data_IF_138684117084
#
_entry.id   IF_138684117084
#
_cell.length_a   1.000
_cell.length_b   1.000
_cell.length_c   1.000
_cell.angle_alpha   90.00
_cell.angle_beta   90.00
_cell.angle_gamma   90.00
#
_symmetry.space_group_name_H-M   'P 1'
#
loop_
_entity.id
_entity.type
_entity.pdbx_description
1 polymer ?
#
# COMPACT_ATOMS: atom_id res chain seq x y z
N UNK A 1 -32.09 43.49 14.35
CA UNK A 1 -30.38 42.90 13.87
C UNK A 1 -29.56 41.91 14.72
N UNK A 2 -30.25 41.40 16.17
CA UNK A 2 -30.07 40.51 16.81
C UNK A 2 -29.86 39.41 16.80
N UNK A 3 -31.37 39.41 16.04
CA UNK A 3 -32.47 37.74 15.73
C UNK A 3 -31.67 36.95 15.02
N UNK A 4 -31.45 37.97 13.67
CA UNK A 4 -30.93 37.20 12.54
C UNK A 4 -29.35 36.75 12.27
N UNK A 5 -28.28 37.47 13.64
CA UNK A 5 -27.42 36.94 13.84
C UNK A 5 -27.85 35.56 14.91
N UNK A 6 -28.73 35.39 15.50
CA UNK A 6 -28.40 34.31 16.37
C UNK A 6 -29.18 33.20 15.64
N UNK A 7 -30.28 33.10 14.11
CA UNK A 7 -30.71 31.92 13.33
C UNK A 7 -29.47 31.96 12.31
N UNK A 8 -28.44 32.71 11.70
CA UNK A 8 -27.13 32.26 11.33
C UNK A 8 -26.02 32.08 12.22
N UNK A 9 -25.89 31.91 13.17
CA UNK A 9 -25.12 31.13 14.19
C UNK A 9 -25.41 29.44 14.62
N UNK A 10 -26.76 29.45 14.65
CA UNK A 10 -27.89 28.11 14.90
C UNK A 10 -27.50 27.22 13.37
N UNK A 11 -27.56 28.14 12.42
CA UNK A 11 -27.87 27.66 11.08
C UNK A 11 -26.64 26.97 11.02
N UNK A 12 -24.92 27.64 11.46
CA UNK A 12 -23.78 27.38 11.43
C UNK A 12 -23.40 26.30 12.32
N UNK A 13 -24.04 26.32 13.42
CA UNK A 13 -24.32 24.98 14.65
C UNK A 13 -24.87 24.17 14.07
N UNK A 14 -25.55 24.39 13.33
CA UNK A 14 -26.16 22.42 12.55
C UNK A 14 -25.28 22.36 11.45
N UNK A 15 -25.20 23.18 10.76
CA UNK A 15 -24.03 22.61 9.20
C UNK A 15 -22.79 22.27 9.29
N UNK A 16 -22.01 22.29 10.91
CA UNK A 16 -20.80 22.38 11.38
C UNK A 16 -21.28 20.66 11.94
N UNK A 17 -22.29 20.43 13.19
CA UNK A 17 -22.62 18.96 13.60
C UNK A 17 -23.11 17.96 12.64
N UNK A 18 -23.99 18.39 11.57
CA UNK A 18 -24.26 17.41 10.66
C UNK A 18 -22.70 17.32 9.58
N UNK A 19 -21.46 17.95 9.59
CA UNK A 19 -20.98 18.01 8.70
C UNK A 19 -19.70 16.98 9.53
N UNK A 20 -19.77 17.15 10.85
CA UNK A 20 -18.83 15.92 11.35
C UNK A 20 -19.31 14.60 11.50
N UNK A 21 -20.73 14.55 12.05
CA UNK A 21 -21.89 12.66 11.93
C UNK A 21 -21.94 12.83 10.05
N UNK A 22 -21.33 13.57 9.15
CA UNK A 22 -21.26 12.70 7.83
C UNK A 22 -19.34 12.25 8.06
N UNK A 23 -18.71 13.07 8.39
CA UNK A 23 -17.06 12.25 8.50
C UNK A 23 -16.84 11.32 9.38
N UNK A 24 -17.80 11.63 10.24
CA UNK A 24 -17.93 10.30 11.09
C UNK A 24 -18.26 8.69 10.87
N UNK A 25 -19.41 9.48 10.00
CA UNK A 25 -19.96 7.77 9.37
C UNK A 25 -19.48 7.36 7.83
N UNK A 26 -18.59 8.50 7.65
CA UNK A 26 -17.52 8.35 6.50
C UNK A 26 -16.49 7.22 6.44
N UNK A 27 -15.63 7.68 7.97
CA UNK A 27 -14.68 7.15 8.71
C UNK A 27 -15.31 5.98 9.14
N UNK A 28 -16.17 5.50 9.77
CA UNK A 28 -17.01 4.56 9.62
C UNK A 28 -17.01 3.12 8.48
N UNK A 29 -17.75 3.72 7.53
CA UNK A 29 -17.32 2.98 6.44
C UNK A 29 -15.95 3.04 5.88
N UNK A 30 -15.32 3.97 5.94
CA UNK A 30 -14.22 3.67 5.51
C UNK A 30 -13.42 2.51 6.23
N UNK A 31 -13.03 2.15 7.41
CA UNK A 31 -12.66 1.20 8.45
C UNK A 31 -13.62 0.19 7.95
N UNK A 32 -14.60 -0.26 7.96
CA UNK A 32 -15.57 -1.00 7.40
C UNK A 32 -15.20 -1.91 5.92
N UNK A 33 -14.89 -1.18 4.76
CA UNK A 33 -15.06 -1.18 4.23
C UNK A 33 -12.99 -1.70 2.92
N UNK A 34 -12.85 -0.53 3.56
CA UNK A 34 -11.62 -0.50 3.06
C UNK A 34 -10.64 -1.26 3.37
N UNK A 35 -9.92 -2.53 2.80
CA UNK A 35 -8.98 -3.50 2.90
C UNK A 35 -7.77 -2.92 3.78
N UNK A 36 -7.64 -1.00 3.28
CA UNK A 36 -6.19 -0.78 3.75
C UNK A 36 -6.61 -0.07 4.97
N UNK A 37 -7.48 0.00 5.23
CA UNK A 37 -7.82 0.77 6.87
C UNK A 37 -7.74 -0.52 7.93
N UNK A 38 -6.98 -1.70 8.14
CA UNK A 38 -6.40 -2.82 8.54
C UNK A 38 -5.18 -2.34 9.49
N UNK A 39 -5.06 -1.38 9.18
CA UNK A 39 -3.55 -1.10 9.93
C UNK A 39 -3.50 -0.60 11.37
N UNK A 40 -3.24 -0.75 12.00
CA UNK A 40 -2.47 -0.70 13.27
C UNK A 40 -2.18 0.55 13.84
N UNK A 41 -3.07 0.78 14.95
CA UNK A 41 -3.30 2.52 15.40
C UNK A 41 -2.69 2.72 16.12
N UNK A 42 -1.57 3.82 16.00
CA UNK A 42 -0.78 4.35 16.61
C UNK A 42 -1.10 5.86 17.00
N UNK A 43 -0.71 5.85 18.43
CA UNK A 43 -0.98 7.43 19.00
C UNK A 43 0.34 7.66 19.51
N UNK A 44 -0.04 9.15 19.99
CA UNK A 44 1.55 9.94 20.54
C UNK A 44 2.36 9.86 19.64
N UNK A 45 3.59 9.57 20.62
CA UNK A 45 5.58 9.65 19.73
C UNK A 45 5.53 8.47 19.07
N UNK A 46 4.63 7.35 19.13
CA UNK A 46 4.96 6.31 18.49
C UNK A 46 4.69 6.47 16.40
N UNK A 47 3.03 7.16 17.04
CA UNK A 47 3.19 7.73 15.73
C UNK A 47 3.79 8.60 14.80
N UNK A 48 4.24 9.30 15.53
CA UNK A 48 5.02 10.55 14.78
C UNK A 48 7.07 9.80 14.29
N UNK A 49 6.89 8.84 14.87
CA UNK A 49 8.16 8.03 14.63
C UNK A 49 7.92 6.88 13.17
N UNK A 50 6.56 6.37 13.31
CA UNK A 50 6.40 5.93 12.35
C UNK A 50 6.06 6.65 10.81
N UNK A 51 5.20 7.46 11.10
CA UNK A 51 5.37 8.77 10.33
C UNK A 51 6.64 9.69 9.26
N UNK A 52 7.63 9.25 10.10
CA UNK A 52 9.34 9.97 9.60
C UNK A 52 9.61 8.77 9.16
N UNK A 53 9.69 7.43 9.73
CA UNK A 53 10.06 6.14 8.66
C UNK A 53 9.28 6.39 7.40
N UNK A 54 8.62 6.33 7.93
CA UNK A 54 7.26 6.20 5.96
C UNK A 54 7.59 7.10 5.32
N UNK A 55 7.97 8.61 5.68
CA UNK A 55 8.68 9.74 4.94
C UNK A 55 9.96 9.48 4.38
N UNK A 56 11.00 8.83 5.24
CA UNK A 56 12.08 8.43 5.02
C UNK A 56 12.08 7.60 3.87
N UNK A 57 11.22 6.22 3.36
CA UNK A 57 11.17 5.27 2.52
C UNK A 57 10.58 6.07 1.60
N UNK A 58 9.90 6.96 1.38
CA UNK A 58 9.49 7.63 0.43
C UNK A 58 10.50 8.05 -0.46
N UNK A 59 10.94 9.33 0.35
CA UNK A 59 12.32 9.52 -0.06
C UNK A 59 13.30 8.66 -0.51
N UNK A 60 13.56 7.52 -0.09
CA UNK A 60 14.40 6.74 -0.06
C UNK A 60 14.15 6.15 -1.89
N UNK A 61 12.94 5.33 -1.95
CA UNK A 61 11.75 5.21 -3.09
C UNK A 61 12.46 6.14 -3.96
N UNK A 62 12.18 7.47 -4.35
CA UNK A 62 12.66 8.58 -5.43
C UNK A 62 13.79 8.80 -5.51
N UNK A 63 14.62 8.58 -4.17
CA UNK A 63 16.36 8.28 -4.39
C UNK A 63 16.92 7.37 -5.33
N UNK A 64 16.21 6.19 -4.92
CA UNK A 64 16.79 4.80 -5.69
C UNK A 64 15.89 5.01 -7.56
N UNK A 65 14.98 5.35 -7.52
CA UNK A 65 14.58 5.63 -9.16
C UNK A 65 15.23 6.83 -9.68
N UNK A 66 15.61 7.44 -9.28
CA UNK A 66 16.20 8.81 -9.62
C UNK A 66 17.86 8.34 -10.14
N UNK A 67 18.44 8.01 -9.06
CA UNK A 67 19.76 8.04 -9.06
C UNK A 67 20.49 6.74 -9.16
N UNK A 68 19.89 6.01 -8.65
CA UNK A 68 20.42 4.63 -8.39
C UNK A 68 20.74 3.82 -9.59
N UNK A 69 21.79 3.51 -10.16
CA UNK A 69 21.99 2.92 -11.68
C UNK A 69 22.83 1.96 -11.44
N UNK A 70 23.25 0.90 -10.11
CA UNK A 70 22.82 -0.09 -9.72
C UNK A 70 22.60 -1.57 -10.45
N UNK A 71 22.89 -2.57 -9.45
CA UNK A 71 22.17 -3.63 -10.45
C UNK A 71 20.99 -4.12 -10.01
N UNK A 72 19.77 -4.35 -10.79
CA UNK A 72 18.57 -4.34 -10.62
C UNK A 72 18.45 -5.72 -9.31
N UNK A 73 18.65 -6.20 -9.34
CA UNK A 73 19.22 -7.77 -8.04
C UNK A 73 19.27 -6.94 -6.88
N UNK A 74 20.24 -5.56 -6.69
CA UNK A 74 21.02 -5.33 -5.24
C UNK A 74 19.24 -4.13 -4.79
N UNK A 75 19.37 -3.51 -6.10
CA UNK A 75 17.90 -2.67 -5.74
C UNK A 75 16.80 -3.44 -5.23
N UNK A 76 16.30 -4.35 -6.11
CA UNK A 76 14.87 -4.64 -5.87
C UNK A 76 15.15 -5.77 -4.35
N UNK A 77 16.03 -6.13 -4.03
CA UNK A 77 16.23 -6.73 -2.72
C UNK A 77 16.54 -6.00 -1.42
N UNK A 78 17.00 -4.90 -1.48
CA UNK A 78 16.78 -3.48 -0.52
C UNK A 78 15.55 -3.00 -0.28
N UNK A 79 14.77 -3.01 -1.59
CA UNK A 79 13.27 -2.01 -1.55
C UNK A 79 12.63 -3.34 -1.03
N UNK A 80 12.60 -4.75 -1.16
CA UNK A 80 11.65 -5.39 -0.77
C UNK A 80 11.95 -5.95 1.48
N UNK A 81 13.44 -5.60 1.45
CA UNK A 81 13.68 -5.68 2.56
C UNK A 81 12.87 -4.38 3.35
N UNK A 82 13.03 -3.37 2.87
CA UNK A 82 11.93 -1.93 3.42
C UNK A 82 10.96 -2.12 3.32
N UNK A 83 9.84 -3.15 2.38
CA UNK A 83 8.49 -3.20 2.39
C UNK A 83 8.64 -4.21 3.53
N UNK A 84 8.73 -5.06 3.61
CA UNK A 84 9.00 -6.22 4.69
C UNK A 84 8.89 -5.58 6.13
N UNK A 85 10.26 -5.23 6.08
CA UNK A 85 9.90 -4.15 7.57
C UNK A 85 8.50 -3.41 7.95
N UNK A 86 8.15 -2.36 6.93
CA UNK A 86 7.07 -1.63 6.89
C UNK A 86 5.79 -2.17 6.90
N UNK A 87 5.82 -3.33 6.44
CA UNK A 87 4.54 -4.21 5.94
C UNK A 87 4.24 -4.81 7.23
N UNK A 88 5.22 -5.59 7.76
CA UNK A 88 4.88 -6.00 9.62
C UNK A 88 4.63 -4.90 10.48
N UNK A 89 5.29 -3.88 10.59
CA UNK A 89 5.30 -2.81 11.02
C UNK A 89 3.89 -1.92 11.08
N UNK A 90 3.09 -2.18 10.11
CA UNK A 90 1.44 -1.71 9.72
C UNK A 90 0.69 -2.80 10.20
N UNK A 91 0.83 -4.11 8.88
CA UNK A 91 -0.33 -4.80 9.01
C UNK A 91 -0.57 -5.96 10.57
N UNK A 92 -1.34 -5.91 11.32
CA UNK A 92 -1.37 -6.88 12.25
C UNK A 92 -1.70 -8.52 11.89
N UNK A 93 -1.60 -9.30 12.93
CA UNK A 93 -1.91 -10.78 12.25
C UNK A 93 -3.70 -10.89 12.23
N UNK A 94 -3.85 -10.39 13.15
CA UNK A 94 -5.64 -10.27 13.58
C UNK A 94 -5.94 -9.04 13.16
N UNK A 95 -6.95 -9.14 12.18
CA UNK A 95 -8.23 -8.32 11.68
C UNK A 95 -9.05 -8.01 12.89
N UNK A 96 -9.19 -6.62 13.35
CA UNK A 96 -10.19 -6.05 14.03
C UNK A 96 -9.65 -6.32 15.61
N UNK A 97 -8.63 -6.68 16.16
CA UNK A 97 -8.42 -6.34 17.76
C UNK A 97 -7.08 -6.06 17.92
N UNK A 98 -7.14 -5.01 17.22
CA UNK A 98 -5.77 -3.86 17.47
C UNK A 98 -5.38 -3.30 18.23
N UNK A 99 -4.57 -3.76 19.60
CA UNK A 99 -4.66 -2.64 20.40
C UNK A 99 -3.37 -1.98 20.27
N UNK A 100 -3.57 -0.28 20.62
CA UNK A 100 -2.74 0.96 20.15
C UNK A 100 -1.63 0.24 20.87
N UNK A 101 -0.91 1.17 20.25
CA UNK A 101 1.15 1.37 20.75
C UNK A 101 1.43 -0.03 20.80
N UNK A 102 1.14 -1.16 20.36
CA UNK A 102 1.69 -2.66 21.04
C UNK A 102 2.23 -3.10 19.23
N UNK A 103 3.28 -3.85 19.66
CA UNK A 103 4.17 -4.83 18.32
C UNK A 103 3.93 -5.99 19.03
N UNK A 104 3.52 -7.19 18.94
CA UNK A 104 3.87 -8.56 19.51
C UNK A 104 5.43 -8.58 19.29
N UNK A 105 5.61 -9.67 19.31
CA UNK A 105 7.69 -10.14 20.09
C UNK A 105 7.48 -10.60 18.34
N UNK A 106 6.80 -11.73 17.96
CA UNK A 106 6.67 -12.69 17.00
C UNK A 106 6.93 -12.01 15.63
N UNK A 107 5.95 -10.26 15.61
CA UNK A 107 6.27 -9.29 14.62
C UNK A 107 7.80 -9.08 14.17
N UNK A 108 8.24 -8.98 15.47
CA UNK A 108 9.96 -7.92 14.92
C UNK A 108 10.78 -9.48 14.95
N UNK A 109 10.14 -10.80 15.16
CA UNK A 109 10.98 -11.82 14.62
C UNK A 109 10.57 -11.96 13.68
N UNK A 110 9.94 -11.71 12.96
CA UNK A 110 9.19 -12.07 11.50
C UNK A 110 9.71 -10.99 10.69
N UNK A 111 9.84 -9.42 11.04
CA UNK A 111 10.62 -8.12 10.84
C UNK A 111 12.03 -8.72 10.28
N UNK A 112 12.51 -8.64 10.79
CA UNK A 112 13.70 -9.93 11.08
C UNK A 112 14.54 -10.90 10.02
N UNK A 113 13.44 -11.83 10.11
CA UNK A 113 13.59 -12.95 9.44
C UNK A 113 13.36 -12.78 8.18
N UNK A 114 12.77 -11.86 7.76
CA UNK A 114 12.16 -11.56 6.58
C UNK A 114 12.86 -10.28 6.23
N UNK A 115 13.26 -9.26 6.48
CA UNK A 115 14.61 -8.42 5.92
C UNK A 115 15.88 -9.34 5.95
N UNK A 116 16.37 -10.01 6.40
CA UNK A 116 17.66 -10.45 6.72
C UNK A 116 18.22 -10.50 5.56
N UNK A 117 17.53 -12.22 4.85
CA UNK A 117 17.75 -12.84 3.58
C UNK A 117 17.86 -11.60 2.41
N UNK A 118 16.65 -10.97 2.43
CA UNK A 118 16.94 -10.26 0.99
C UNK A 118 18.20 -8.93 1.05
N UNK A 119 18.62 -8.65 2.57
CA UNK A 119 19.69 -7.64 2.61
C UNK A 119 21.38 -8.69 2.69
N UNK A 120 21.07 -10.01 2.97
CA UNK A 120 21.88 -10.77 2.60
C UNK A 120 22.54 -10.99 1.59
N UNK A 121 21.31 -10.56 0.71
CA UNK A 121 21.41 -10.98 -1.00
C UNK A 121 22.23 -10.10 -1.58
N UNK A 122 21.45 -9.09 -1.25
CA UNK A 122 21.89 -7.82 -1.55
C UNK A 122 23.46 -7.23 -1.63
N UNK A 123 23.82 -7.50 -0.27
CA UNK A 123 25.16 -7.76 -0.16
C UNK A 123 26.29 -8.32 -1.03
N UNK A 124 25.67 -9.71 -0.89
CA UNK A 124 26.40 -10.78 -1.93
C UNK A 124 26.34 -10.89 -3.51
N UNK A 125 25.04 -10.41 -3.85
CA UNK A 125 24.04 -9.95 -4.82
C UNK A 125 25.81 -10.44 -6.23
N UNK A 126 26.42 -9.91 -6.28
CA UNK A 126 27.68 -10.42 -7.46
C UNK A 126 27.96 -11.83 -6.91
N UNK A 127 28.61 -12.17 -5.99
CA UNK A 127 28.92 -13.68 -6.03
C UNK A 127 27.93 -14.80 -6.05
N UNK A 128 26.61 -14.38 -5.76
CA UNK A 128 25.81 -15.10 -5.91
C UNK A 128 24.97 -15.48 -7.04
N UNK A 129 24.86 -14.35 -7.91
CA UNK A 129 24.55 -14.20 -9.40
C UNK A 129 25.59 -15.27 -10.21
N UNK A 130 27.11 -15.11 -9.75
CA UNK A 130 28.23 -15.63 -10.39
C UNK A 130 27.79 -17.46 -9.96
N UNK A 131 27.17 -17.14 -8.94
CA UNK A 131 27.35 -19.07 -8.22
C UNK A 131 26.66 -19.89 -9.14
N UNK A 132 26.82 -20.61 -9.69
CA UNK A 132 25.92 -22.17 -10.34
C UNK A 132 24.80 -22.58 -9.55
N UNK A 133 23.86 -22.73 -10.02
CA UNK A 133 22.49 -23.38 -9.60
C UNK A 133 22.96 -24.74 -8.72
N UNK A 134 24.19 -25.71 -9.41
CA UNK A 134 24.58 -26.88 -8.49
C UNK A 134 25.11 -26.86 -7.60
N UNK A 135 25.29 -25.47 -7.29
CA UNK A 135 26.71 -24.93 -5.92
C UNK A 135 25.45 -24.69 -4.89
N UNK A 136 24.50 -23.43 -5.20
CA UNK A 136 23.54 -23.47 -4.46
C UNK A 136 22.45 -24.45 -3.82
N UNK A 137 22.03 -24.85 -4.45
CA UNK A 137 20.95 -26.13 -4.46
C UNK A 137 21.95 -27.03 -3.43
N UNK A 138 23.13 -27.15 -3.63
CA UNK A 138 23.50 -28.37 -2.52
C UNK A 138 23.79 -27.24 -0.60
N UNK A 139 24.25 -26.19 -1.07
CA UNK A 139 24.44 -25.60 0.36
C UNK A 139 23.07 -25.72 1.30
N UNK A 140 22.89 -26.13 2.30
CA UNK A 140 21.72 -26.05 3.10
C UNK A 140 21.62 -24.66 4.00
N UNK A 141 21.99 -23.58 3.70
CA UNK A 141 22.24 -22.41 4.63
C UNK A 141 21.45 -21.58 3.38
N UNK A 142 22.14 -21.27 1.99
CA UNK A 142 21.57 -21.42 1.24
C UNK A 142 20.24 -21.54 0.51
N UNK A 143 19.95 -22.49 0.90
CA UNK A 143 18.63 -23.06 0.73
C UNK A 143 17.19 -22.47 2.04
N UNK A 144 17.99 -22.69 3.36
CA UNK A 144 17.21 -22.34 4.05
C UNK A 144 17.03 -20.63 4.33
N UNK A 145 17.80 -20.09 3.97
CA UNK A 145 17.31 -18.36 4.14
C UNK A 145 16.46 -18.11 2.99
N UNK A 146 16.21 -18.69 1.44
CA UNK A 146 15.48 -19.10 0.48
C UNK A 146 14.27 -19.29 1.16
N UNK A 147 14.17 -20.37 1.61
CA UNK A 147 12.94 -20.94 2.33
C UNK A 147 12.25 -20.05 3.24
N UNK A 148 13.05 -19.58 4.03
CA UNK A 148 12.87 -18.63 5.23
C UNK A 148 11.97 -17.38 4.69
N UNK A 149 13.01 -16.51 3.55
CA UNK A 149 12.36 -15.55 2.80
C UNK A 149 11.02 -15.69 2.30
N UNK A 150 11.09 -17.38 1.74
CA UNK A 150 9.51 -17.09 0.99
C UNK A 150 8.39 -17.37 1.80
N UNK A 151 8.93 -17.84 3.06
CA UNK A 151 7.68 -18.27 4.35
C UNK A 151 7.08 -16.37 4.54
N UNK A 152 7.89 -16.03 4.50
CA UNK A 152 7.88 -14.52 5.52
C UNK A 152 7.11 -13.90 4.28
N UNK A 153 7.27 -13.75 2.85
CA UNK A 153 6.58 -13.09 2.11
C UNK A 153 5.40 -13.66 1.72
N UNK A 154 5.13 -15.42 2.09
CA UNK A 154 3.44 -15.70 2.02
C UNK A 154 2.66 -14.55 3.24
N UNK A 155 3.43 -15.04 4.46
CA UNK A 155 2.86 -14.66 5.54
C UNK A 155 2.50 -13.04 5.41
N UNK A 156 3.25 -12.22 4.83
CA UNK A 156 3.26 -10.47 4.72
C UNK A 156 1.71 -10.39 3.64
N UNK A 157 1.80 -11.49 2.71
CA UNK A 157 0.95 -11.42 1.75
C UNK A 157 -0.67 -11.81 2.29
N UNK A 158 -0.73 -12.75 3.39
CA UNK A 158 -1.99 -13.04 4.07
C UNK A 158 -2.56 -12.28 4.51
N UNK A 159 -0.99 -11.02 5.24
CA UNK A 159 -1.98 -10.01 6.60
C UNK A 159 -2.43 -8.88 5.12
N UNK A 160 -1.71 -8.64 4.17
CA UNK A 160 -2.17 -8.04 3.32
C UNK A 160 -3.24 -7.80 2.56
N UNK A 161 -3.19 -8.84 1.77
CA UNK A 161 -3.92 -8.99 0.63
C UNK A 161 -5.92 -9.94 1.24
N UNK A 162 -5.07 -10.93 2.05
CA UNK A 162 -5.98 -11.48 2.34
C UNK A 162 -5.74 -13.46 1.97
N UNK A 163 -6.77 -14.21 2.26
CA UNK A 163 -6.97 -15.83 1.91
C UNK A 163 -6.89 -16.04 0.18
N UNK A 164 -8.53 -15.08 0.13
CA UNK A 164 -8.59 -15.65 -1.66
C UNK A 164 -7.49 -15.79 -2.62
N UNK A 165 -6.35 -14.71 -2.27
CA UNK A 165 -5.26 -14.85 -3.46
C UNK A 165 -4.14 -16.26 -2.76
N UNK A 166 -4.13 -16.06 -1.60
CA UNK A 166 -3.20 -16.70 -1.18
C UNK A 166 -3.68 -18.32 -1.75
N UNK A 167 -4.85 -18.73 -1.06
CA UNK A 167 -5.31 -19.76 -2.21
C UNK A 167 -5.13 -20.17 -3.58
N UNK A 168 -4.93 -18.99 -4.56
CA UNK A 168 -4.77 -19.21 -5.74
C UNK A 168 -2.92 -19.80 -6.28
N UNK A 169 -2.18 -18.65 -5.20
CA UNK A 169 -0.84 -19.04 -4.79
C UNK A 169 -0.18 -20.27 -4.34
N UNK A 170 -0.94 -20.62 -3.50
CA UNK A 170 -0.51 -22.25 -2.76
C UNK A 170 -1.00 -23.36 -3.85
N UNK A 171 -2.10 -22.85 -4.49
CA UNK A 171 -2.28 -23.78 -5.65
C UNK A 171 -0.91 -24.20 -6.70
N UNK A 172 -1.06 -23.13 -7.25
CA UNK A 172 0.07 -23.10 -8.70
C UNK A 172 1.78 -23.15 -7.70
N UNK A 173 1.75 -22.89 -6.57
CA UNK A 173 3.31 -23.24 -5.86
C UNK A 173 3.10 -24.56 -5.92
N UNK A 174 1.87 -25.39 -5.40
CA UNK A 174 1.92 -27.27 -5.21
C UNK A 174 2.50 -27.58 -6.62
N UNK A 175 1.40 -26.90 -7.79
CA UNK A 175 1.46 -27.56 -9.20
C UNK A 175 2.93 -27.78 -9.66
N UNK A 176 3.77 -26.19 -9.24
CA UNK A 176 5.37 -26.55 -9.78
C UNK A 176 5.95 -27.51 -9.24
N UNK A 177 6.04 -26.86 -7.46
CA UNK A 177 6.39 -28.34 -6.44
C UNK A 177 6.32 -29.64 -6.75
N UNK A 178 5.21 -29.90 -7.43
CA UNK A 178 5.08 -31.93 -8.39
C UNK A 178 5.95 -32.02 -9.69
N UNK A 179 5.73 -30.85 -10.32
CA UNK A 179 6.06 -31.24 -11.92
C UNK A 179 7.91 -30.55 -11.76
N UNK A 180 8.36 -30.38 -10.68
CA UNK A 180 9.74 -29.75 -10.78
C UNK A 180 10.54 -29.87 -9.63
N UNK A 181 11.94 -30.23 -9.53
CA UNK A 181 12.59 -30.65 -8.56
C UNK A 181 12.91 -29.25 -7.02
N UNK A 182 12.27 -29.47 -5.75
CA UNK A 182 12.14 -28.31 -4.66
C UNK A 182 13.29 -27.96 -4.72
N UNK A 183 14.49 -28.32 -4.92
CA UNK A 183 15.53 -26.91 -4.71
C UNK A 183 15.62 -26.22 -6.22
N UNK A 184 15.64 -26.60 -7.24
CA UNK A 184 15.36 -25.68 -8.55
C UNK A 184 14.04 -24.77 -8.67
N UNK A 185 12.95 -25.39 -7.71
CA UNK A 185 12.27 -24.45 -7.53
C UNK A 185 11.90 -23.03 -6.72
N UNK A 186 12.91 -23.32 -5.26
CA UNK A 186 13.44 -22.46 -4.35
C UNK A 186 14.53 -21.54 -4.84
N UNK A 187 15.30 -22.52 -5.65
CA UNK A 187 16.72 -21.33 -6.76
C UNK A 187 15.54 -20.47 -7.11
N UNK A 188 14.83 -20.51 -8.13
CA UNK A 188 14.03 -19.74 -9.08
C UNK A 188 13.59 -18.82 -8.76
N UNK A 189 12.61 -18.92 -7.38
CA UNK A 189 11.77 -17.85 -6.86
C UNK A 189 12.48 -17.00 -6.56
N UNK A 190 13.56 -17.27 -5.46
CA UNK A 190 14.76 -16.22 -4.50
C UNK A 190 15.59 -15.75 -5.23
N UNK A 191 16.63 -16.37 -6.21
CA UNK A 191 17.62 -16.30 -6.79
C UNK A 191 17.83 -15.82 -8.25
N UNK A 192 16.78 -15.82 -8.06
CA UNK A 192 16.65 -15.84 -10.07
C UNK A 192 15.73 -13.89 -10.05
N UNK A 193 15.98 -13.49 -11.28
CA UNK A 193 14.87 -12.86 -11.88
C UNK A 193 13.54 -13.65 -12.19
N UNK A 194 13.48 -14.37 -12.51
CA UNK A 194 12.19 -15.04 -13.21
C UNK A 194 11.45 -15.54 -12.02
N UNK A 195 11.45 -15.29 -10.37
CA UNK A 195 10.66 -15.43 -9.46
C UNK A 195 10.29 -13.97 -8.69
N UNK A 196 10.32 -14.10 -7.45
CA UNK A 196 9.93 -12.95 -6.34
C UNK A 196 10.54 -11.44 -7.21
N UNK A 197 11.73 -12.01 -7.68
CA UNK A 197 12.54 -10.37 -8.06
C UNK A 197 11.90 -10.38 -9.60
N UNK A 198 10.98 -10.51 -9.95
CA UNK A 198 11.09 -10.10 -11.48
C UNK A 198 10.40 -8.71 -11.71
N UNK A 199 9.73 -8.82 -12.70
CA UNK A 199 9.45 -7.47 -14.30
C UNK A 199 8.48 -6.87 -13.07
N UNK A 200 6.98 -7.54 -12.41
CA UNK A 200 6.43 -6.67 -11.57
C UNK A 200 6.60 -6.22 -10.26
N UNK A 201 8.03 -6.38 -9.61
CA UNK A 201 8.31 -5.85 -8.69
C UNK A 201 9.48 -4.90 -8.93
N UNK A 202 10.33 -5.27 -10.51
CA UNK A 202 10.67 -3.54 -10.69
C UNK A 202 9.66 -2.77 -11.23
N UNK A 203 8.73 -2.91 -11.86
CA UNK A 203 7.88 -1.96 -12.40
C UNK A 203 7.05 -1.52 -11.18
N UNK A 204 6.76 -2.37 -10.16
CA UNK A 204 6.30 -1.39 -8.59
C UNK A 204 7.19 -0.60 -7.96
N UNK A 205 8.49 -0.81 -7.98
CA UNK A 205 9.98 -0.34 -7.61
C UNK A 205 9.97 1.39 -8.49
N UNK A 206 9.49 0.90 -9.78
CA UNK A 206 10.74 1.97 -10.24
C UNK A 206 9.31 3.42 -10.72
N UNK A 207 7.91 2.43 -10.85
CA UNK A 207 7.00 3.56 -11.55
C UNK A 207 5.78 3.91 -10.31
N UNK A 208 5.35 2.66 -10.04
CA UNK A 208 4.34 2.52 -9.31
C UNK A 208 3.99 3.04 -7.73
N UNK A 209 5.41 2.67 -7.28
CA UNK A 209 5.38 3.92 -5.84
C UNK A 209 5.74 5.41 -6.42
N UNK A 210 6.17 5.56 -7.32
CA UNK A 210 6.55 7.17 -7.57
C UNK A 210 4.96 7.76 -8.11
N UNK A 211 4.53 6.99 -8.50
CA UNK A 211 3.25 7.39 -9.18
C UNK A 211 2.40 7.64 -7.76
N UNK A 212 2.19 6.76 -7.29
CA UNK A 212 1.30 6.80 -5.57
C UNK A 212 1.99 8.15 -4.89
N UNK A 213 3.01 8.29 -5.08
CA UNK A 213 3.55 9.10 -3.93
C UNK A 213 2.99 11.05 -4.73
N UNK A 214 3.24 10.68 -6.04
CA UNK A 214 3.03 11.93 -6.74
C UNK A 214 1.58 12.18 -6.79
N UNK A 215 0.58 11.10 -6.63
CA UNK A 215 -1.29 10.76 -6.59
C UNK A 215 -1.27 11.41 -5.40
N UNK A 216 -0.80 11.11 -4.51
CA UNK A 216 -0.53 11.67 -2.70
C UNK A 216 -0.40 13.01 -2.95
N UNK A 217 0.91 13.68 -3.14
CA UNK A 217 0.78 14.95 -3.24
C UNK A 217 0.39 16.17 -4.09
N UNK A 218 -0.60 15.53 -5.41
CA UNK A 218 -1.33 16.12 -5.90
C UNK A 218 -2.61 16.44 -5.31
N UNK A 219 -3.56 15.02 -4.13
CA UNK A 219 -4.08 14.92 -3.81
C UNK A 219 -4.37 16.15 -2.30
N UNK A 220 -3.00 16.47 -1.37
CA UNK A 220 -2.73 17.95 -1.03
C UNK A 220 -3.07 18.85 -1.56
N UNK A 221 -2.89 19.36 -2.74
CA UNK A 221 -2.77 20.52 -3.38
C UNK A 221 -4.61 20.57 -4.18
N UNK A 222 -5.10 20.05 -3.71
CA UNK A 222 -6.30 20.54 -3.91
C UNK A 222 -7.16 20.35 -5.38
N UNK A 223 -6.46 19.26 -5.98
CA UNK A 223 -6.72 18.80 -7.65
C UNK A 223 -8.04 18.52 -7.61
N UNK A 224 -8.66 17.89 -6.34
CA UNK A 224 -10.08 16.83 -6.80
C UNK A 224 -11.27 17.91 -6.64
N UNK A 225 -11.26 19.15 -5.86
CA UNK A 225 -12.00 20.65 -5.75
C UNK A 225 -11.80 21.02 -7.65
N UNK A 226 -10.65 21.04 -7.95
CA UNK A 226 -10.50 21.39 -9.69
C UNK A 226 -11.18 20.96 -10.95
N UNK A 227 -11.15 19.60 -10.27
CA UNK A 227 -11.79 18.42 -11.04
C UNK A 227 -13.31 18.27 -11.26
N UNK A 228 -13.80 18.36 -9.69
CA UNK A 228 -15.11 18.52 -9.39
C UNK A 228 -15.63 20.07 -10.33
N UNK A 229 -14.86 21.01 -10.17
CA UNK A 229 -15.24 22.74 -11.20
C UNK A 229 -15.31 22.43 -12.99
N UNK A 230 -14.39 21.56 -13.03
CA UNK A 230 -14.09 21.11 -14.44
C UNK A 230 -15.52 20.42 -14.95
N UNK A 231 -15.94 19.10 -14.20
CA UNK A 231 -17.16 18.45 -14.22
C UNK A 231 -18.09 19.67 -14.25
N UNK A 232 -18.42 20.32 -13.25
CA UNK A 232 -19.63 21.14 -13.16
C UNK A 232 -19.19 22.10 -14.97
N UNK A 233 -18.37 22.92 -15.09
CA UNK A 233 -18.25 23.54 -16.17
C UNK A 233 -18.52 22.44 -17.58
N UNK A 234 -18.78 21.25 -17.58
CA UNK A 234 -18.51 20.89 -18.55
C UNK A 234 -20.09 20.24 -19.02
N UNK A 235 -21.12 19.76 -17.40
CA UNK A 235 -22.13 18.69 -17.62
C UNK A 235 -23.25 19.46 -16.16
N UNK A 236 -22.37 20.41 -15.80
CA UNK A 236 -23.63 20.92 -14.97
C UNK A 236 -24.89 21.71 -15.18
N UNK A 237 -24.48 22.27 -16.41
CA UNK A 237 -26.25 22.85 -16.83
C UNK A 237 -26.66 21.67 -17.37
N UNK A 238 -26.73 20.82 -17.69
CA UNK A 238 -27.38 19.52 -18.21
C UNK A 238 -28.18 19.11 -18.07
N UNK A 239 -29.65 18.36 -18.19
CA UNK A 239 -30.49 17.35 -17.69
C UNK A 239 -29.36 16.92 -16.48
N UNK A 240 -29.78 16.33 -15.27
CA UNK A 240 -29.05 15.28 -14.01
C UNK A 240 -27.90 15.98 -14.14
N UNK A 241 -27.31 17.18 -14.05
CA UNK A 241 -26.22 17.88 -14.16
C UNK A 241 -25.23 17.45 -13.21
N UNK A 242 -25.82 17.20 -11.69
CA UNK A 242 -24.96 16.68 -10.62
C UNK A 242 -24.39 15.26 -10.88
N UNK A 243 -25.44 14.43 -10.96
CA UNK A 243 -25.28 12.63 -11.19
C UNK A 243 -24.28 13.05 -12.45
N UNK A 244 -24.35 13.54 -13.46
CA UNK A 244 -23.44 13.77 -14.63
C UNK A 244 -22.04 13.95 -13.76
N UNK A 245 -21.84 15.03 -13.44
CA UNK A 245 -20.85 16.07 -12.57
C UNK A 245 -19.72 14.61 -11.47
N UNK A 246 -20.80 13.91 -11.02
CA UNK A 246 -20.34 13.10 -10.02
C UNK A 246 -19.64 12.11 -11.17
N UNK A 247 -20.02 11.37 -12.16
CA UNK A 247 -19.15 10.48 -13.24
C UNK A 247 -18.10 11.24 -13.43
N UNK A 248 -17.86 12.08 -13.91
CA UNK A 248 -16.85 13.06 -14.28
C UNK A 248 -15.94 13.53 -13.72
N UNK A 249 -16.45 13.87 -12.43
CA UNK A 249 -15.24 13.88 -11.42
C UNK A 249 -14.78 13.21 -10.91
N UNK A 250 -15.39 11.74 -10.52
CA UNK A 250 -14.99 10.72 -10.22
C UNK A 250 -13.91 10.05 -11.45
N UNK A 251 -14.33 10.18 -12.44
CA UNK A 251 -13.44 9.47 -12.89
C UNK A 251 -12.19 10.43 -13.28
N UNK A 252 -11.71 11.52 -13.44
CA UNK A 252 -10.54 12.45 -13.00
C UNK A 252 -10.13 12.40 -11.81
N UNK A 253 -10.80 12.02 -10.68
CA UNK A 253 -10.04 11.93 -9.30
C UNK A 253 -9.36 10.75 -9.20
N UNK A 254 -10.39 9.80 -10.28
CA UNK A 254 -9.50 8.34 -9.99
C UNK A 254 -8.31 7.64 -10.87
N UNK A 255 -7.97 8.89 -11.78
CA UNK A 255 -6.95 8.95 -12.65
C UNK A 255 -6.04 9.74 -11.83
N UNK A 256 -5.88 10.40 -10.43
CA UNK A 256 -4.99 10.69 -9.49
C UNK A 256 -4.78 9.76 -8.19
N UNK A 257 -6.28 9.56 -7.76
CA UNK A 257 -6.04 8.90 -7.04
C UNK A 257 -5.64 7.24 -6.80
N UNK A 258 -4.77 7.01 -6.10
CA UNK A 258 -4.38 5.47 -5.44
C UNK A 258 -5.61 4.23 -4.47
N UNK A 259 -6.92 5.57 -3.82
CA UNK A 259 -7.76 4.83 -3.39
C UNK A 259 -9.25 4.80 -4.18
N UNK A 260 -9.97 3.58 -4.38
CA UNK A 260 -11.41 3.60 -4.91
C UNK A 260 -11.90 4.51 -3.86
N UNK A 261 -11.92 3.94 -2.28
CA UNK A 261 -12.63 4.67 -1.78
C UNK A 261 -12.37 5.84 -1.49
N UNK A 262 -11.23 6.08 -1.17
CA UNK A 262 -10.53 7.89 -0.73
C UNK A 262 -11.43 8.43 -2.23
N UNK A 263 -11.52 8.17 -3.41
CA UNK A 263 -12.31 8.82 -4.49
C UNK A 263 -13.85 8.80 -4.47
N UNK A 264 -14.40 7.70 -4.18
CA UNK A 264 -15.59 8.08 -3.54
C UNK A 264 -15.92 8.83 -2.23
N UNK A 265 -15.45 8.80 -1.56
CA UNK A 265 -15.67 9.40 -0.49
C UNK A 265 -15.63 10.60 -1.08
N UNK A 266 -14.45 11.51 -1.50
CA UNK A 266 -14.16 12.40 -2.29
C UNK A 266 -15.16 13.15 -2.87
N UNK A 267 -15.25 12.69 -3.50
CA UNK A 267 -16.25 12.69 -4.98
C UNK A 267 -18.05 13.25 -4.03
N UNK A 268 -18.37 11.81 -3.91
CA UNK A 268 -19.45 11.91 -2.93
C UNK A 268 -20.08 12.76 -2.37
N UNK A 269 -18.80 13.45 -1.04
CA UNK A 269 -19.10 14.54 -0.46
C UNK A 269 -19.69 16.04 -0.85
N UNK A 270 -18.79 15.80 -2.17
CA UNK A 270 -19.46 16.90 -2.28
C UNK A 270 -20.89 17.18 -3.77
N UNK A 271 -20.99 16.23 -4.13
CA UNK A 271 -21.52 15.62 -5.39
C UNK A 271 -23.39 15.42 -4.97
N UNK A 272 -23.06 14.65 -3.50
CA UNK A 272 -24.29 13.80 -2.90
C UNK A 272 -25.16 14.78 -2.45
N UNK A 273 -24.75 15.90 -1.76
CA UNK A 273 -25.29 16.98 -1.37
C UNK A 273 -25.84 18.09 -2.50
N UNK A 274 -25.55 18.42 -3.52
CA UNK A 274 -26.06 19.26 -5.27
C UNK A 274 -27.16 18.09 -5.63
N UNK A 275 -27.65 16.33 -5.02
CA UNK A 275 -28.46 15.66 -5.67
C UNK A 275 -30.10 15.85 -4.89
N UNK A 276 -29.71 16.44 -3.97
CA UNK A 276 -30.97 16.48 -2.92
C UNK A 276 -31.25 18.09 -3.03
#
# INVERSE_FOLDING_TARGET
MSFLKKHAADAADLTNHSSDHAAEAVDAVMKKYDRESNVRVWEGTPKQVIRFLMAAFSLYCIYLTLFDRGLPEVRLTRFLAMIILIGFLNYPVKKGHVRVNYIPWYDVVLMIAGAAPFLYFGHNAQKILLTSYSVISKDPFMLAIAIVAILVLIELCRRCVGLPILFVVGALLIYTFANVRFGKVIYDLFYTTNGVMNTPINVCQKYIVVFIIFGAFLERTSISAFFIDLANCVAGSSVGGPAKVAVISSALCGMVSGSSVGNTVTTGSVTIPMMV
#
